data_IF_970837730749
#
_entry.id   IF_970837730749
#
_cell.length_a   1.000
_cell.length_b   1.000
_cell.length_c   1.000
_cell.angle_alpha   90.00
_cell.angle_beta   90.00
_cell.angle_gamma   90.00
#
_symmetry.space_group_name_H-M   'P 1'
#
loop_
_entity.id
_entity.type
_entity.pdbx_description
1 polymer ?
#
# COMPACT_ATOMS: atom_id res chain seq x y z
N UNK A 1 -32.04 35.63 11.49
CA UNK A 1 -33.70 34.67 11.15
C UNK A 1 -33.58 33.22 11.68
N UNK A 2 -35.11 33.40 12.49
CA UNK A 2 -35.58 32.38 13.15
C UNK A 2 -36.02 31.41 12.46
N UNK A 3 -35.12 30.17 12.33
CA UNK A 3 -35.56 28.86 12.06
C UNK A 3 -36.57 28.50 13.09
N UNK A 4 -37.89 28.75 11.89
CA UNK A 4 -39.27 28.31 12.17
C UNK A 4 -38.86 26.51 12.30
N UNK A 5 -39.20 26.31 13.88
CA UNK A 5 -38.97 24.36 13.76
C UNK A 5 -40.26 24.30 13.62
N UNK A 6 -40.72 23.40 12.28
CA UNK A 6 -41.42 22.58 12.09
C UNK A 6 -41.63 21.23 12.55
N UNK A 7 -42.46 20.87 13.75
CA UNK A 7 -42.95 20.07 14.05
C UNK A 7 -42.75 18.44 13.67
N UNK A 8 -41.43 17.55 13.74
CA UNK A 8 -41.15 16.43 13.25
C UNK A 8 -42.49 15.81 12.99
N UNK A 9 -42.77 14.89 11.82
CA UNK A 9 -43.95 14.11 11.91
C UNK A 9 -43.51 12.77 12.48
N UNK A 10 -43.33 12.25 13.73
CA UNK A 10 -43.12 11.00 13.81
C UNK A 10 -42.41 10.04 13.23
N UNK A 11 -41.54 10.21 12.55
CA UNK A 11 -40.49 9.58 11.57
C UNK A 11 -39.24 8.58 11.86
N UNK A 12 -38.79 8.68 11.24
CA UNK A 12 -37.06 8.02 10.93
C UNK A 12 -36.09 9.48 10.64
N UNK A 13 -35.45 9.83 11.65
CA UNK A 13 -34.77 10.95 11.71
C UNK A 13 -33.92 11.22 10.33
N UNK A 14 -34.21 12.27 9.19
CA UNK A 14 -32.90 12.60 8.37
C UNK A 14 -31.70 11.90 8.52
N UNK A 15 -31.24 10.77 7.64
CA UNK A 15 -29.85 11.02 7.64
C UNK A 15 -29.03 12.29 6.88
N UNK A 16 -27.99 12.74 7.55
CA UNK A 16 -27.07 13.48 6.95
C UNK A 16 -26.32 13.45 5.45
N UNK A 17 -26.52 14.51 5.04
CA UNK A 17 -25.69 14.35 3.66
C UNK A 17 -24.78 13.40 3.49
N UNK A 18 -24.16 13.31 4.02
CA UNK A 18 -22.64 12.37 4.18
C UNK A 18 -22.69 11.17 4.50
N UNK A 19 -24.06 11.00 5.25
CA UNK A 19 -24.24 9.92 6.06
C UNK A 19 -25.28 8.45 5.03
N UNK A 20 -25.82 9.61 3.82
CA UNK A 20 -26.33 8.74 2.46
C UNK A 20 -25.25 7.96 1.96
N UNK A 21 -25.64 7.23 1.38
CA UNK A 21 -24.69 6.30 0.35
C UNK A 21 -25.34 7.02 -1.33
N UNK A 22 -25.03 8.20 -1.44
CA UNK A 22 -25.61 8.97 -2.80
C UNK A 22 -25.27 7.98 -4.08
N UNK A 23 -23.65 7.80 -4.04
CA UNK A 23 -22.67 7.51 -5.33
C UNK A 23 -23.31 6.13 -5.65
N UNK A 24 -23.36 5.68 -6.96
CA UNK A 24 -23.50 3.83 -7.07
C UNK A 24 -22.18 4.03 -8.19
N UNK A 25 -21.50 2.70 -7.67
CA UNK A 25 -20.47 2.13 -8.61
C UNK A 25 -20.74 0.86 -9.09
N UNK A 26 -20.64 0.58 -10.33
CA UNK A 26 -21.80 -0.52 -11.17
C UNK A 26 -19.61 -1.68 -11.33
N UNK A 27 -19.66 -3.03 -10.50
CA UNK A 27 -18.53 -4.06 -10.99
C UNK A 27 -19.43 -5.07 -11.51
N UNK A 28 -18.92 -5.17 -12.88
CA UNK A 28 -18.82 -6.40 -13.96
C UNK A 28 -17.98 -7.44 -13.04
N UNK A 29 -18.24 -8.61 -13.15
CA UNK A 29 -17.62 -9.80 -12.60
C UNK A 29 -17.73 -10.56 -13.11
N UNK A 30 -16.84 -12.01 -13.24
CA UNK A 30 -17.08 -13.02 -13.97
C UNK A 30 -17.66 -14.33 -13.06
N UNK A 31 -18.55 -15.00 -13.19
CA UNK A 31 -19.73 -15.60 -12.63
C UNK A 31 -19.05 -16.12 -11.39
N UNK A 32 -18.03 -16.55 -11.27
CA UNK A 32 -17.02 -17.49 -10.70
C UNK A 32 -16.75 -16.33 -9.26
N UNK A 33 -16.28 -15.42 -9.50
CA UNK A 33 -15.81 -14.07 -8.84
C UNK A 33 -17.49 -13.40 -7.70
N UNK A 34 -18.34 -13.35 -8.54
CA UNK A 34 -20.23 -13.14 -7.96
C UNK A 34 -20.29 -14.14 -7.17
N UNK A 35 -19.76 -15.53 -7.59
CA UNK A 35 -20.77 -16.44 -6.24
C UNK A 35 -20.02 -16.38 -4.84
N UNK A 36 -18.19 -16.42 -5.25
CA UNK A 36 -17.50 -16.03 -4.11
C UNK A 36 -17.57 -15.00 -3.33
N UNK A 37 -18.38 -13.95 -4.11
CA UNK A 37 -18.42 -12.49 -3.12
C UNK A 37 -19.96 -12.56 -2.05
N UNK A 38 -21.06 -14.03 -3.29
CA UNK A 38 -22.20 -13.91 -2.38
C UNK A 38 -21.64 -15.19 -0.89
N UNK A 39 -20.95 -16.08 -1.46
CA UNK A 39 -20.54 -17.02 -0.31
C UNK A 39 -20.34 -16.54 1.18
N UNK A 40 -18.75 -15.41 0.53
CA UNK A 40 -18.57 -14.49 1.97
C UNK A 40 -19.19 -13.42 2.54
N UNK A 41 -20.01 -13.03 1.60
CA UNK A 41 -21.03 -12.12 2.51
C UNK A 41 -21.92 -12.68 3.47
N UNK A 42 -22.24 -14.17 2.64
CA UNK A 42 -23.11 -14.60 3.55
C UNK A 42 -22.37 -15.26 5.32
N UNK A 43 -21.21 -16.04 5.09
CA UNK A 43 -20.78 -16.29 6.04
C UNK A 43 -20.13 -15.40 7.21
N UNK A 44 -20.37 -13.52 6.30
CA UNK A 44 -19.68 -12.63 7.09
C UNK A 44 -21.46 -12.14 8.14
N UNK A 45 -22.29 -12.77 7.60
CA UNK A 45 -23.45 -12.03 7.97
C UNK A 45 -24.13 -11.05 7.28
N UNK A 46 -23.76 -10.24 6.35
CA UNK A 46 -23.97 -9.04 5.97
C UNK A 46 -24.40 -9.26 4.13
N UNK A 47 -24.88 -8.31 3.64
CA UNK A 47 -25.06 -7.96 1.97
C UNK A 47 -23.65 -8.16 1.53
N UNK A 48 -23.83 -8.29 0.38
CA UNK A 48 -22.98 -8.40 -0.52
C UNK A 48 -22.22 -6.72 -0.93
N UNK A 49 -23.24 -6.24 -0.92
CA UNK A 49 -23.22 -4.37 -1.05
C UNK A 49 -22.15 -4.14 0.59
N UNK A 50 -22.26 -4.56 1.15
CA UNK A 50 -21.87 -3.86 2.39
C UNK A 50 -20.55 -4.69 2.72
N UNK A 51 -20.23 -5.90 2.28
CA UNK A 51 -19.15 -6.59 2.25
C UNK A 51 -18.18 -5.55 1.39
N UNK A 52 -18.89 -5.30 -0.17
CA UNK A 52 -17.96 -4.65 -0.95
C UNK A 52 -17.58 -3.53 0.11
N UNK A 53 -18.17 -2.46 0.60
CA UNK A 53 -18.11 -1.82 1.01
C UNK A 53 -16.89 -1.19 2.38
N UNK A 54 -16.88 -2.47 2.86
CA UNK A 54 -15.99 -2.86 4.18
C UNK A 54 -14.73 -3.79 3.86
N UNK A 55 -14.55 -4.14 2.45
CA UNK A 55 -13.24 -4.69 1.60
C UNK A 55 -12.46 -3.44 1.12
N UNK A 56 -13.78 -2.57 0.64
CA UNK A 56 -12.88 -1.09 0.17
C UNK A 56 -12.65 -0.06 1.18
N UNK A 57 -13.43 -0.02 2.34
CA UNK A 57 -12.94 0.96 3.63
C UNK A 57 -11.70 0.31 4.47
N UNK A 58 -11.40 -1.09 4.09
CA UNK A 58 -10.52 -1.81 4.65
C UNK A 58 -8.89 -2.16 3.72
N UNK A 59 -9.37 -2.32 2.52
CA UNK A 59 -8.61 -3.39 1.37
C UNK A 59 -7.92 -2.12 0.72
N UNK A 60 -6.50 -2.40 0.85
CA UNK A 60 -5.78 -1.59 0.25
C UNK A 60 -5.61 -2.27 -1.18
N UNK A 61 -4.95 -1.47 -2.54
CA UNK A 61 -4.29 -1.58 -3.97
C UNK A 61 -3.26 -1.32 -3.70
N UNK A 62 -2.07 -2.24 -3.38
CA UNK A 62 -1.02 -1.46 -3.47
C UNK A 62 -0.56 -1.00 -4.36
N UNK A 63 0.20 0.18 -4.67
CA UNK A 63 0.31 1.11 -5.89
C UNK A 63 1.60 0.31 -6.16
N UNK A 64 1.87 -0.19 -7.84
CA UNK A 64 3.33 -0.51 -8.20
C UNK A 64 4.21 0.08 -7.61
N UNK A 65 5.09 -0.63 -7.67
CA UNK A 65 6.43 0.63 -7.27
C UNK A 65 6.76 1.70 -8.37
N UNK A 66 6.96 3.10 -8.13
CA UNK A 66 7.46 3.79 -9.43
C UNK A 66 8.25 3.41 -9.71
N UNK A 67 8.53 3.52 -11.55
CA UNK A 67 10.26 3.38 -11.79
C UNK A 67 11.10 3.62 -11.01
N UNK A 68 10.70 4.97 -10.59
CA UNK A 68 11.98 5.54 -9.60
C UNK A 68 12.31 4.65 -8.37
N UNK A 69 11.03 4.61 -7.42
CA UNK A 69 12.02 3.19 -6.50
C UNK A 69 11.81 1.92 -7.18
N UNK A 70 11.52 1.57 -8.22
CA UNK A 70 12.35 0.20 -8.55
C UNK A 70 13.69 0.08 -8.86
N UNK A 71 14.25 1.62 -9.80
CA UNK A 71 15.45 2.00 -9.80
C UNK A 71 15.98 2.31 -8.70
N UNK A 72 15.87 2.35 -7.31
CA UNK A 72 16.20 2.78 -6.58
C UNK A 72 17.11 1.51 -5.49
N UNK A 73 15.79 0.31 -5.77
CA UNK A 73 15.49 -1.31 -5.50
C UNK A 73 16.70 -1.86 -6.45
N UNK A 74 16.84 -1.80 -7.57
CA UNK A 74 17.91 -2.41 -8.63
C UNK A 74 19.19 -1.57 -8.38
N UNK A 75 19.37 -0.52 -7.66
CA UNK A 75 20.74 0.05 -7.95
C UNK A 75 21.21 -0.69 -5.99
N UNK A 76 20.47 -0.74 -5.00
CA UNK A 76 20.79 -1.04 -3.84
C UNK A 76 21.38 -2.62 -4.47
N UNK A 77 20.78 -3.10 -4.81
CA UNK A 77 20.87 -5.27 -4.82
C UNK A 77 22.24 -4.97 -5.66
N UNK A 78 22.89 -3.97 -6.88
CA UNK A 78 23.99 -3.49 -7.05
C UNK A 78 25.02 -3.61 -6.22
N UNK A 79 24.38 -2.71 -5.23
CA UNK A 79 25.48 -2.20 -3.96
C UNK A 79 25.81 -3.11 -2.94
N UNK A 80 24.93 -3.78 -2.94
CA UNK A 80 24.91 -5.27 -2.07
C UNK A 80 26.07 -6.40 -2.96
N UNK A 81 25.38 -6.39 -3.53
CA UNK A 81 26.51 -7.37 -4.76
C UNK A 81 28.29 -6.78 -4.54
N UNK A 82 28.29 -6.12 -4.76
CA UNK A 82 29.45 -5.38 -5.05
C UNK A 82 30.31 -5.28 -3.17
N UNK A 83 29.00 -5.22 -2.28
CA UNK A 83 29.65 -5.15 -0.84
C UNK A 83 30.01 -7.04 -0.64
N UNK A 84 29.08 -7.70 -1.40
CA UNK A 84 29.58 -9.09 -1.48
C UNK A 84 31.04 -9.72 -1.99
N UNK A 85 31.33 -9.02 -3.02
CA UNK A 85 32.68 -9.17 -3.70
C UNK A 85 33.56 -9.15 -2.41
N UNK A 86 33.74 -7.45 -2.37
CA UNK A 86 34.62 -7.01 -1.12
C UNK A 86 34.41 -8.03 0.07
N UNK A 87 33.75 -8.46 0.44
CA UNK A 87 33.90 -9.13 1.73
C UNK A 87 34.45 -10.77 1.57
N UNK A 88 34.52 -11.34 -0.16
CA UNK A 88 34.99 -12.32 -0.28
C UNK A 88 36.38 -12.20 -0.82
N UNK A 89 36.90 -11.04 -1.41
CA UNK A 89 37.73 -10.91 -1.29
C UNK A 89 38.98 -10.49 0.11
N UNK A 90 38.37 -9.57 0.73
CA UNK A 90 38.59 -9.67 2.20
C UNK A 90 39.41 -10.85 2.90
N UNK A 91 37.97 -11.85 2.34
CA UNK A 91 38.35 -12.93 3.38
C UNK A 91 39.66 -14.15 2.36
N UNK A 92 39.72 -13.88 1.34
CA UNK A 92 40.63 -14.50 0.90
C UNK A 92 42.20 -13.81 0.44
N UNK A 93 42.29 -12.90 0.60
CA UNK A 93 43.21 -11.51 0.88
C UNK A 93 43.77 -11.06 1.66
N UNK A 94 42.98 -10.85 3.07
CA UNK A 94 42.94 -9.83 3.99
C UNK A 94 42.77 -8.70 3.72
N UNK A 95 41.93 -8.08 4.55
CA UNK A 95 41.39 -6.88 4.62
C UNK A 95 41.88 -5.32 3.94
N UNK A 96 43.54 -5.49 4.26
CA UNK A 96 44.17 -4.62 4.05
C UNK A 96 44.20 -3.73 2.83
N UNK A 97 43.80 -4.47 1.51
CA UNK A 97 43.83 -3.93 0.63
C UNK A 97 42.78 -3.28 -0.19
N UNK A 98 40.86 -4.11 0.23
CA UNK A 98 39.93 -3.54 0.19
C UNK A 98 39.55 -2.24 1.26
N UNK A 99 40.40 -2.00 2.02
CA UNK A 99 39.42 -1.26 3.06
C UNK A 99 39.10 -0.10 2.72
N UNK A 100 40.00 0.43 1.67
CA UNK A 100 39.39 1.82 1.31
C UNK A 100 38.05 1.50 0.13
N UNK A 101 38.29 0.72 -0.87
CA UNK A 101 36.90 0.25 -1.60
C UNK A 101 35.94 0.10 -0.71
N UNK A 102 35.54 -1.12 0.57
CA UNK A 102 34.28 -0.91 1.50
C UNK A 102 34.53 0.95 1.70
N UNK A 103 35.28 1.64 2.22
CA UNK A 103 34.64 3.12 2.37
C UNK A 103 34.00 3.45 1.42
N UNK A 104 34.08 3.61 0.09
CA UNK A 104 33.64 3.99 -1.25
C UNK A 104 32.14 3.54 -1.30
N UNK A 105 32.40 1.95 -0.68
CA UNK A 105 30.78 1.29 -1.42
C UNK A 105 29.86 1.77 -0.34
N UNK A 106 30.46 1.89 1.33
CA UNK A 106 29.52 2.30 2.21
C UNK A 106 29.08 4.30 1.78
N UNK A 107 30.17 4.86 1.36
CA UNK A 107 30.16 6.17 1.47
C UNK A 107 28.30 6.28 0.10
N UNK A 108 28.77 5.38 -0.81
CA UNK A 108 27.70 5.61 -1.79
C UNK A 108 26.26 4.91 -1.34
N UNK A 109 26.43 4.14 -0.59
CA UNK A 109 25.27 3.66 0.08
C UNK A 109 24.32 4.45 0.86
N UNK A 110 25.38 5.38 1.75
CA UNK A 110 24.91 6.21 2.72
C UNK A 110 23.95 7.22 1.47
N UNK A 111 24.83 7.60 0.24
CA UNK A 111 24.14 8.52 -0.06
C UNK A 111 23.13 8.04 -0.93
N UNK A 112 22.85 7.05 -1.13
CA UNK A 112 21.49 6.19 -2.24
C UNK A 112 20.58 6.02 -1.31
N UNK A 113 20.50 6.12 -0.09
CA UNK A 113 19.78 5.92 1.14
C UNK A 113 19.31 7.68 1.72
N UNK A 114 20.25 8.65 1.33
CA UNK A 114 19.65 10.08 1.63
C UNK A 114 18.82 10.63 0.59
N UNK A 115 18.99 9.96 -0.57
CA UNK A 115 17.96 10.39 -1.67
C UNK A 115 16.35 9.76 -1.66
N UNK A 116 16.67 8.24 -1.27
CA UNK A 116 15.72 7.66 -1.19
C UNK A 116 14.55 8.57 0.22
N UNK A 117 15.39 9.16 1.34
CA UNK A 117 14.93 9.56 2.14
C UNK A 117 14.42 8.73 3.33
N UNK A 118 15.54 7.78 3.57
CA UNK A 118 15.40 6.94 4.64
C UNK A 118 17.15 7.07 5.21
#
# INVERSE_FOLDING_TARGET
>A
MEQNKERNKGGRPKKEATEKLKYRVAVKMATADYYRLLTRAHEAGVSPSEYMRGCFRNGHVKERLSEEHAGYIRQLCGMANNLNQLAHKANAGGFHDERWDCKVAVARIHELLTKIGI
#
